data_IF_988490384250
#
_entry.id   IF_988490384250
#
_cell.length_a   1.000
_cell.length_b   1.000
_cell.length_c   1.000
_cell.angle_alpha   90.00
_cell.angle_beta   90.00
_cell.angle_gamma   90.00
#
_symmetry.space_group_name_H-M   'P 1'
#
loop_
_entity.id
_entity.type
_entity.pdbx_description
1 polymer ?
#
# COMPACT_ATOMS: atom_id res chain seq x y z
N UNK A 1 22.60 -19.72 -18.68
CA UNK A 1 22.74 -18.77 -17.29
C UNK A 1 22.74 -17.06 -17.42
N UNK A 2 22.73 -16.76 -18.99
CA UNK A 2 22.48 -15.59 -19.05
C UNK A 2 21.22 -14.97 -19.02
N UNK A 3 19.94 -15.40 -18.75
CA UNK A 3 18.88 -15.35 -19.68
C UNK A 3 18.06 -14.90 -18.54
N UNK A 4 17.97 -14.50 -17.03
CA UNK A 4 17.95 -13.49 -15.92
C UNK A 4 18.47 -12.25 -15.36
N UNK A 5 19.84 -11.75 -15.83
CA UNK A 5 20.75 -10.81 -15.70
C UNK A 5 20.28 -9.92 -15.24
N UNK A 6 18.85 -8.96 -15.96
CA UNK A 6 18.18 -8.16 -15.47
C UNK A 6 17.24 -8.01 -14.35
N UNK A 7 17.04 -9.30 -13.68
CA UNK A 7 16.31 -9.39 -12.52
C UNK A 7 17.04 -9.47 -11.55
N UNK A 8 18.05 -10.03 -12.11
CA UNK A 8 19.32 -9.67 -10.64
C UNK A 8 19.74 -8.81 -10.31
N UNK A 9 20.09 -7.98 -11.28
CA UNK A 9 20.50 -6.83 -11.42
C UNK A 9 19.11 -5.97 -10.47
N UNK A 10 18.17 -5.77 -10.68
CA UNK A 10 17.06 -5.34 -10.33
C UNK A 10 17.21 -5.93 -8.40
N UNK A 11 17.08 -6.80 -8.42
CA UNK A 11 17.07 -7.81 -6.75
C UNK A 11 18.01 -7.01 -6.00
N UNK A 12 19.26 -7.16 -6.60
CA UNK A 12 20.96 -6.31 -5.84
C UNK A 12 20.48 -5.14 -5.88
N UNK A 13 20.84 -4.14 -6.91
CA UNK A 13 20.59 -2.81 -6.66
C UNK A 13 19.22 -2.79 -5.98
N UNK A 14 17.88 -2.49 -6.08
CA UNK A 14 16.88 -2.30 -4.85
C UNK A 14 17.05 -2.72 -3.67
N UNK A 15 18.00 -4.09 -3.67
CA UNK A 15 18.60 -4.28 -2.11
C UNK A 15 19.33 -3.65 -1.63
N UNK A 16 19.99 -2.66 -2.23
CA UNK A 16 21.40 -1.97 -1.40
C UNK A 16 20.66 -0.70 -1.25
N UNK A 17 20.22 0.11 -1.66
CA UNK A 17 19.03 0.88 -1.40
C UNK A 17 17.84 0.92 -0.64
N UNK A 18 16.82 -0.12 -0.88
CA UNK A 18 16.09 -0.19 0.10
C UNK A 18 15.93 -0.99 1.35
N UNK A 19 17.12 -1.80 1.30
CA UNK A 19 16.99 -2.53 2.63
C UNK A 19 17.42 -1.53 4.02
N UNK A 20 18.10 -0.42 3.96
CA UNK A 20 18.13 0.42 4.85
C UNK A 20 17.21 1.26 5.35
N UNK A 21 16.17 1.40 4.10
CA UNK A 21 15.26 2.38 4.43
C UNK A 21 14.11 1.39 4.88
N UNK A 22 14.47 -0.16 5.31
CA UNK A 22 13.41 -0.59 6.06
C UNK A 22 12.13 -1.63 5.12
N UNK A 23 12.69 -1.40 3.86
CA UNK A 23 12.18 -2.27 3.10
C UNK A 23 12.51 -3.77 3.07
N UNK A 24 11.85 -4.52 2.87
CA UNK A 24 12.28 -6.22 2.42
C UNK A 24 11.91 -6.74 1.38
N UNK A 25 12.17 -8.08 0.84
CA UNK A 25 11.71 -8.34 -0.59
C UNK A 25 10.58 -9.16 -0.11
N UNK A 26 9.59 -9.70 -0.95
CA UNK A 26 8.67 -10.46 -1.20
C UNK A 26 8.92 -11.77 -1.69
N UNK A 27 9.53 -12.55 -1.16
CA UNK A 27 10.00 -13.73 -1.61
C UNK A 27 11.69 -13.57 -2.49
N UNK A 28 11.21 -14.49 -3.85
CA UNK A 28 12.04 -13.94 -4.87
C UNK A 28 11.12 -12.83 -6.12
N UNK A 29 10.12 -12.30 -5.53
CA UNK A 29 9.67 -11.51 -6.79
C UNK A 29 10.09 -10.05 -6.76
N UNK A 30 9.40 -9.31 -7.42
CA UNK A 30 9.70 -8.12 -8.03
C UNK A 30 9.04 -7.09 -7.15
N UNK A 31 8.67 -7.53 -6.05
CA UNK A 31 8.04 -6.36 -5.02
C UNK A 31 8.87 -6.41 -3.72
N UNK A 32 8.85 -5.36 -3.12
CA UNK A 32 9.04 -4.90 -1.84
C UNK A 32 8.39 -4.20 -1.22
N UNK A 33 8.69 -4.52 0.00
CA UNK A 33 7.21 -3.80 1.41
C UNK A 33 8.07 -3.31 2.57
N UNK A 34 7.58 -2.62 3.04
CA UNK A 34 8.31 -1.75 4.64
C UNK A 34 6.78 -1.46 5.14
N UNK A 35 6.88 -2.01 6.36
CA UNK A 35 5.85 -1.23 7.55
C UNK A 35 5.95 0.07 8.33
N UNK A 36 4.97 0.47 7.93
CA UNK A 36 4.41 1.92 8.46
C UNK A 36 3.53 2.13 9.24
N UNK A 37 3.22 1.17 9.80
CA UNK A 37 1.81 0.75 11.12
C UNK A 37 0.58 0.35 10.71
N UNK A 38 -0.30 1.01 10.32
CA UNK A 38 -1.35 0.55 9.85
C UNK A 38 -1.44 0.65 8.08
N UNK A 39 -0.28 0.51 7.85
CA UNK A 39 0.00 0.31 5.58
C UNK A 39 1.16 -0.30 5.89
N UNK A 40 1.12 -0.54 4.12
CA UNK A 40 2.74 -1.14 4.15
C UNK A 40 2.86 0.12 2.96
N UNK A 41 4.14 1.04 2.18
CA UNK A 41 4.72 0.93 1.32
C UNK A 41 5.11 -0.29 0.79
N UNK A 42 4.59 -0.03 -0.38
CA UNK A 42 4.61 -1.41 -1.55
C UNK A 42 5.48 -0.83 -3.05
N UNK A 43 6.46 -1.54 -3.31
CA UNK A 43 7.63 -1.29 -4.53
C UNK A 43 7.65 -2.19 -5.35
N UNK A 44 7.19 -2.40 -6.97
CA UNK A 44 6.95 -2.76 -8.15
C UNK A 44 8.24 -2.75 -8.81
N UNK A 45 8.68 -3.39 -9.30
CA UNK A 45 9.30 -3.45 -9.99
C UNK A 45 8.57 -4.13 -11.37
N UNK A 46 7.68 -3.75 -11.91
CA UNK A 46 6.95 -4.26 -12.75
C UNK A 46 7.54 -4.71 -14.42
N UNK A 47 7.57 -6.36 -14.86
CA UNK A 47 7.88 -7.03 -15.54
C UNK A 47 6.80 -6.10 -16.69
N UNK A 48 7.51 -5.97 -18.20
CA UNK A 48 6.91 -6.50 -19.25
C UNK A 48 6.78 -7.52 -20.20
N UNK A 49 5.60 -7.81 -20.92
CA UNK A 49 5.67 -9.00 -21.24
C UNK A 49 5.98 -9.27 -22.90
N UNK A 50 6.32 -7.63 -23.06
CA UNK A 50 6.86 -7.79 -24.47
C UNK A 50 8.65 -7.62 -24.74
N UNK A 51 8.82 -7.02 -23.34
CA UNK A 51 10.53 -6.49 -23.89
C UNK A 51 11.73 -6.92 -22.31
N UNK A 52 12.67 -6.77 -22.09
CA UNK A 52 12.98 -7.27 -20.75
C UNK A 52 13.58 -5.81 -20.54
N UNK A 53 13.28 -5.71 -19.43
CA UNK A 53 13.02 -4.44 -18.59
C UNK A 53 12.21 -4.29 -16.90
N UNK A 54 11.45 -2.69 -16.95
CA UNK A 54 11.21 -2.99 -15.77
C UNK A 54 10.63 -1.14 -16.26
N UNK A 55 8.88 -1.27 -15.24
CA UNK A 55 8.65 -0.25 -14.99
C UNK A 55 8.46 -0.13 -13.51
N UNK A 56 8.28 1.24 -13.04
CA UNK A 56 8.16 1.42 -11.90
C UNK A 56 7.01 2.00 -10.67
N UNK A 57 6.23 0.57 -10.09
CA UNK A 57 5.43 1.82 -9.52
C UNK A 57 5.29 1.50 -7.93
N UNK A 58 5.51 2.45 -7.41
CA UNK A 58 5.02 2.80 -5.82
C UNK A 58 3.57 3.02 -5.34
N UNK A 59 3.26 2.29 -4.47
CA UNK A 59 2.01 2.03 -3.97
C UNK A 59 1.84 2.24 -1.96
N UNK A 60 0.77 2.65 -1.83
CA UNK A 60 -0.14 2.29 -0.47
C UNK A 60 -0.86 1.17 -0.48
N UNK A 61 -0.66 0.68 0.73
CA UNK A 61 -1.27 -0.77 1.12
C UNK A 61 -1.85 -0.85 2.11
N UNK A 62 -3.31 -0.44 2.55
CA UNK A 62 -3.71 -0.79 3.92
C UNK A 62 -3.94 -1.97 4.16
N UNK A 63 -3.65 -2.02 5.99
CA UNK A 63 -3.85 -3.27 6.17
C UNK A 63 -5.02 -3.70 6.97
N UNK A 64 -5.99 -3.13 6.66
CA UNK A 64 -7.50 -3.36 7.30
C UNK A 64 -8.33 -3.70 6.25
N UNK A 65 -7.82 -4.73 5.65
CA UNK A 65 -8.15 -6.10 5.00
C UNK A 65 -9.30 -5.66 3.81
N UNK A 66 -8.90 -4.87 3.01
CA UNK A 66 -9.88 -4.98 1.78
C UNK A 66 -9.98 -6.38 0.95
N UNK A 67 -8.94 -7.23 0.86
CA UNK A 67 -8.39 -8.12 0.20
C UNK A 67 -7.37 -8.59 0.93
N UNK A 68 -7.88 -9.56 1.68
CA UNK A 68 -6.87 -10.08 2.76
C UNK A 68 -5.74 -11.27 1.89
N UNK A 69 -4.50 -10.91 2.46
CA UNK A 69 -3.64 -11.80 2.03
C UNK A 69 -2.85 -11.59 0.81
N UNK A 70 -3.68 -10.72 0.35
CA UNK A 70 -3.34 -9.89 -0.96
C UNK A 70 -2.35 -8.65 -0.70
N UNK A 71 -1.34 -8.08 -1.66
CA UNK A 71 -1.05 -6.89 -2.05
C UNK A 71 -1.66 -6.54 -3.09
N UNK A 72 -2.65 -5.54 -2.31
CA UNK A 72 -2.85 -4.13 -3.54
C UNK A 72 -2.38 -3.11 -3.72
N UNK A 73 -2.79 -2.61 -4.99
CA UNK A 73 -1.92 -1.28 -4.85
C UNK A 73 -2.84 -0.14 -5.00
N UNK A 74 -3.63 0.28 -3.75
CA UNK A 74 -4.73 1.19 -3.16
C UNK A 74 -4.97 2.74 -3.55
N UNK A 75 -3.18 2.94 -2.99
CA UNK A 75 -2.91 4.30 -3.95
C UNK A 75 -1.69 4.25 -4.95
N UNK A 76 -1.79 4.33 -5.98
CA UNK A 76 -0.63 3.48 -6.87
C UNK A 76 -0.09 5.05 -7.97
N UNK A 77 0.99 4.81 -7.76
CA UNK A 77 1.44 5.74 -8.23
C UNK A 77 2.90 5.51 -9.43
N UNK A 78 2.65 5.01 -11.02
CA UNK A 78 4.21 4.79 -11.97
C UNK A 78 4.88 5.80 -12.53
N UNK A 79 5.80 5.57 -11.96
CA UNK A 79 6.98 6.91 -11.55
C UNK A 79 7.67 6.59 -13.08
N UNK A 80 7.91 7.34 -13.39
CA UNK A 80 8.79 7.37 -15.36
C UNK A 80 7.69 6.48 -16.33
N UNK A 81 8.87 5.58 -17.01
CA UNK A 81 8.70 5.45 -18.43
C UNK A 81 9.45 4.51 -17.85
N UNK A 82 9.39 2.74 -18.80
CA UNK A 82 9.47 2.02 -19.23
C UNK A 82 10.70 1.95 -19.27
N UNK A 83 12.00 1.62 -18.42
CA UNK A 83 13.25 0.79 -18.48
C UNK A 83 13.44 0.16 -19.54
N UNK A 84 13.89 -0.03 -20.43
CA UNK A 84 14.43 -1.41 -21.34
C UNK A 84 15.88 -1.75 -20.42
N UNK A 85 16.14 -3.32 -20.37
CA UNK A 85 17.03 -3.96 -20.49
C UNK A 85 18.20 -3.66 -21.82
N UNK A 86 19.16 -2.91 -21.52
CA UNK A 86 19.60 -2.51 -23.09
C UNK A 86 21.23 -3.40 -22.73
N UNK A 87 21.80 -3.22 -21.61
CA UNK A 87 23.34 -3.12 -21.00
C UNK A 87 23.45 -3.42 -19.49
N UNK A 88 23.97 -4.35 -19.02
CA UNK A 88 24.09 -4.45 -17.55
C UNK A 88 24.83 -2.85 -17.12
N UNK A 89 25.71 -1.96 -17.57
CA UNK A 89 26.18 -1.09 -16.80
C UNK A 89 25.34 0.09 -16.66
N UNK A 90 23.94 0.53 -18.07
CA UNK A 90 23.39 1.50 -18.38
C UNK A 90 22.05 1.13 -17.00
N UNK A 91 21.79 -0.52 -17.03
CA UNK A 91 20.71 -0.88 -16.13
C UNK A 91 20.86 -0.54 -14.57
N UNK A 92 22.37 -1.07 -14.24
CA UNK A 92 22.60 -0.62 -12.71
C UNK A 92 22.40 0.43 -12.63
N UNK A 93 22.58 1.55 -13.15
CA UNK A 93 22.29 3.13 -13.13
C UNK A 93 20.77 3.32 -12.97
N UNK A 94 20.07 2.86 -14.07
CA UNK A 94 18.91 2.82 -13.99
C UNK A 94 17.73 2.70 -13.17
N UNK A 95 18.43 1.39 -12.23
CA UNK A 95 17.37 0.35 -10.95
C UNK A 95 17.89 1.47 -9.99
N UNK A 96 19.13 1.69 -9.76
CA UNK A 96 19.68 2.74 -8.36
C UNK A 96 18.92 3.79 -8.33
N UNK A 97 19.23 4.53 -9.39
CA UNK A 97 17.87 5.85 -9.50
C UNK A 97 16.65 5.83 -9.14
N UNK A 98 15.87 4.53 -9.49
CA UNK A 98 14.61 4.40 -9.54
C UNK A 98 14.39 3.75 -7.54
N UNK A 99 16.06 2.94 -7.71
CA UNK A 99 15.62 2.53 -5.84
C UNK A 99 15.53 4.10 -4.85
N UNK A 100 16.29 4.77 -5.41
CA UNK A 100 16.26 6.34 -4.50
C UNK A 100 15.14 6.83 -4.55
N UNK A 101 14.83 6.89 -5.83
CA UNK A 101 13.07 7.61 -6.06
C UNK A 101 12.42 7.14 -5.57
N UNK A 102 11.76 5.43 -4.94
CA UNK A 102 10.84 5.37 -3.98
C UNK A 102 11.06 5.62 -2.74
N UNK A 103 12.51 5.64 -2.18
CA UNK A 103 12.84 6.28 -0.66
C UNK A 103 12.39 7.85 -0.39
N UNK A 104 12.28 8.55 -2.01
CA UNK A 104 11.73 9.66 -1.67
C UNK A 104 10.23 9.93 -1.64
N UNK A 105 9.61 8.71 -2.48
CA UNK A 105 8.14 8.92 -2.50
C UNK A 105 7.66 8.37 -1.05
N UNK A 106 8.07 7.07 -0.71
CA UNK A 106 7.80 6.78 0.97
C UNK A 106 8.09 7.68 1.82
N UNK A 107 9.24 8.68 1.84
CA UNK A 107 8.76 9.42 2.82
C UNK A 107 7.76 10.60 3.10
N UNK A 108 7.35 10.82 1.54
CA UNK A 108 6.29 11.53 1.14
C UNK A 108 5.28 11.05 1.77
N UNK A 109 5.04 9.92 1.62
CA UNK A 109 3.69 9.14 1.95
C UNK A 109 3.77 8.85 3.28
N UNK A 110 4.85 8.75 4.58
CA UNK A 110 5.02 8.94 5.80
C UNK A 110 4.70 10.07 6.28
N UNK A 111 4.94 11.13 5.45
CA UNK A 111 4.32 12.46 5.45
C UNK A 111 2.81 12.98 5.33
N UNK A 112 2.03 12.08 4.59
CA UNK A 112 1.06 12.19 4.18
C UNK A 112 0.10 11.45 5.50
N UNK A 113 0.77 10.16 5.80
CA UNK A 113 -0.05 8.95 6.58
C UNK A 113 1.02 8.57 8.13
N UNK A 114 1.12 10.31 8.66
CA UNK A 114 1.31 9.86 10.17
C UNK A 114 0.25 9.21 10.98
N UNK A 115 -0.60 9.80 10.77
CA UNK A 115 -1.94 8.71 11.65
C UNK A 115 -3.07 8.65 11.02
N UNK A 116 -4.19 7.63 11.72
CA UNK A 116 -5.25 7.50 11.13
C UNK A 116 -6.37 8.88 10.73
N UNK A 117 -6.09 9.71 11.69
CA UNK A 117 -7.11 11.33 11.75
C UNK A 117 -6.05 11.87 10.37
N UNK A 118 -5.14 12.21 10.18
CA UNK A 118 -4.95 12.44 8.80
C UNK A 118 -4.83 11.84 7.79
N UNK A 119 -4.98 10.57 7.67
CA UNK A 119 -4.98 9.73 6.52
C UNK A 119 -6.69 9.85 6.48
N UNK A 120 -7.62 9.98 7.13
CA UNK A 120 -9.22 10.27 6.90
C UNK A 120 -9.32 11.03 6.23
N UNK A 121 -8.61 12.13 6.61
CA UNK A 121 -8.66 13.94 5.76
C UNK A 121 -8.18 13.74 4.87
N UNK A 122 -6.85 13.11 4.37
CA UNK A 122 -7.03 13.11 2.97
C UNK A 122 -7.28 12.35 1.92
N UNK A 123 -7.94 11.16 2.33
CA UNK A 123 -8.70 9.79 1.82
C UNK A 123 -9.86 10.43 1.61
N UNK A 124 -10.72 11.02 2.15
CA UNK A 124 -12.10 11.70 2.39
C UNK A 124 -11.77 12.72 1.55
N UNK A 125 -10.70 14.08 1.44
CA UNK A 125 -10.99 15.14 0.45
C UNK A 125 -10.60 14.69 -0.81
N UNK A 126 -9.93 13.35 -1.28
CA UNK A 126 -9.58 12.89 -2.82
C UNK A 126 -10.49 12.29 -3.46
N UNK A 127 -11.98 11.98 -2.48
CA UNK A 127 -13.20 11.17 -3.00
C UNK A 127 -13.57 12.42 -4.09
N UNK A 128 -13.71 12.65 -5.05
CA UNK A 128 -14.13 13.68 -6.19
C UNK A 128 -15.97 12.77 -6.56
N UNK A 129 -16.89 13.75 -6.13
CA UNK A 129 -18.07 13.91 -6.88
C UNK A 129 -18.30 12.90 -8.20
N UNK A 130 -18.77 11.44 -7.79
CA UNK A 130 -18.80 10.65 -8.82
C UNK A 130 -18.11 9.88 -9.54
N UNK A 131 -16.52 10.25 -9.20
CA UNK A 131 -15.75 8.98 -9.83
C UNK A 131 -14.77 8.70 -8.62
N UNK A 132 -15.55 8.23 -7.73
CA UNK A 132 -14.66 7.29 -6.35
C UNK A 132 -14.81 5.94 -6.85
N UNK A 133 -13.73 5.02 -6.76
CA UNK A 133 -14.20 3.37 -7.07
C UNK A 133 -14.41 3.26 -5.75
N UNK A 134 -15.25 2.22 -5.54
CA UNK A 134 -15.93 1.73 -4.07
C UNK A 134 -15.11 1.52 -3.00
N UNK A 135 -13.31 0.71 -3.97
CA UNK A 135 -12.66 0.31 -2.60
C UNK A 135 -11.94 2.12 -2.30
N UNK A 136 -11.97 2.88 -2.88
CA UNK A 136 -11.37 4.43 -2.52
C UNK A 136 -12.25 5.22 -1.14
N UNK A 137 -13.60 4.57 -1.47
CA UNK A 137 -15.04 4.83 -0.72
C UNK A 137 -14.80 3.68 0.92
N UNK A 138 -14.94 2.80 0.63
CA UNK A 138 -14.13 1.69 1.51
C UNK A 138 -13.33 2.43 2.38
N UNK A 139 -11.75 2.50 1.96
CA UNK A 139 -10.71 2.78 2.39
C UNK A 139 -10.85 4.34 3.32
N UNK A 140 -11.70 5.22 2.39
CA UNK A 140 -11.89 6.07 3.17
C UNK A 140 -12.87 6.19 4.81
N UNK A 141 -13.69 5.47 4.51
CA UNK A 141 -15.17 4.95 5.58
C UNK A 141 -14.28 4.28 6.80
N UNK A 142 -13.16 3.24 6.55
CA UNK A 142 -12.38 2.78 7.59
C UNK A 142 -11.42 3.68 8.39
N UNK A 143 -11.16 4.70 7.52
CA UNK A 143 -10.00 5.69 7.84
C UNK A 143 -10.93 6.71 8.92
N UNK A 144 -12.26 7.15 8.45
CA UNK A 144 -13.28 7.76 8.86
C UNK A 144 -13.29 7.29 10.47
N UNK A 145 -13.95 6.06 10.38
CA UNK A 145 -14.20 5.60 11.57
C UNK A 145 -13.34 5.33 12.41
N UNK A 146 -12.21 4.89 12.08
CA UNK A 146 -10.88 4.73 13.05
C UNK A 146 -10.76 6.20 13.48
N UNK A 147 -11.20 7.36 13.30
CA UNK A 147 -10.49 8.75 13.53
C UNK A 147 -11.89 9.16 14.45
N UNK A 148 -13.03 8.51 14.30
CA UNK A 148 -13.72 8.94 15.03
C UNK A 148 -15.31 9.29 14.61
N UNK A 149 -15.17 9.93 13.01
CA UNK A 149 -15.91 10.48 11.85
C UNK A 149 -16.92 9.11 11.20
N UNK A 150 -17.89 8.51 12.77
CA UNK A 150 -18.90 7.53 12.20
C UNK A 150 -19.87 7.97 11.23
N UNK A 151 -20.36 9.31 11.46
CA UNK A 151 -21.52 9.20 10.19
C UNK A 151 -21.24 9.25 9.07
N UNK A 152 -19.87 10.31 8.41
CA UNK A 152 -18.83 9.96 7.76
C UNK A 152 -18.65 8.76 6.92
N UNK A 153 -17.99 8.08 7.92
CA UNK A 153 -17.99 6.26 7.58
C UNK A 153 -19.29 5.59 7.01
N UNK A 154 -20.39 5.59 7.69
CA UNK A 154 -21.47 4.96 7.55
C UNK A 154 -21.90 5.56 6.05
N UNK A 155 -21.77 6.81 6.17
CA UNK A 155 -22.38 8.03 4.27
C UNK A 155 -21.17 6.64 3.48
N UNK A 156 -20.36 6.62 3.43
CA UNK A 156 -18.96 6.12 2.82
C UNK A 156 -18.87 4.68 2.42
N UNK A 157 -19.42 3.53 4.03
CA UNK A 157 -19.79 2.22 3.58
C UNK A 157 -20.85 2.36 2.84
N UNK A 158 -22.37 2.68 3.24
CA UNK A 158 -23.65 2.56 2.40
C UNK A 158 -23.42 2.91 0.83
N UNK A 159 -21.95 3.58 0.44
CA UNK A 159 -22.09 3.66 -1.18
C UNK A 159 -21.44 2.47 -1.95
N UNK A 160 -20.73 1.74 -1.15
CA UNK A 160 -20.26 0.55 -1.41
C UNK A 160 -21.09 -0.42 -2.02
N UNK A 161 -21.69 -0.66 -3.22
CA UNK A 161 -22.04 -1.38 -3.29
C UNK A 161 -22.18 -2.85 -4.14
N UNK A 162 -21.03 -2.95 -4.91
CA UNK A 162 -20.89 -4.08 -5.87
C UNK A 162 -19.03 -4.80 -5.33
N UNK A 163 -18.11 -4.14 -5.52
CA UNK A 163 -16.87 -4.76 -5.56
C UNK A 163 -16.17 -4.52 -3.87
N UNK A 164 -17.12 -3.82 -3.00
CA UNK A 164 -16.43 -3.01 -1.56
C UNK A 164 -17.33 -4.07 -0.88
N UNK A 165 -18.49 -4.16 -1.58
CA UNK A 165 -20.01 -4.11 -0.28
C UNK A 165 -20.00 -5.19 0.62
N UNK A 166 -19.24 -6.43 0.25
CA UNK A 166 -19.30 -7.06 1.70
C UNK A 166 -18.10 -7.11 2.94
N UNK A 167 -17.21 -6.24 2.28
CA UNK A 167 -16.15 -5.58 3.07
C UNK A 167 -17.06 -4.33 3.91
N UNK A 168 -17.53 -3.57 3.33
CA UNK A 168 -18.31 -2.39 3.94
C UNK A 168 -19.70 -2.56 4.74
N UNK A 169 -20.30 -3.84 4.24
CA UNK A 169 -21.44 -4.26 5.00
C UNK A 169 -20.35 -5.30 6.48
N UNK A 170 -19.45 -5.79 6.89
CA UNK A 170 -18.65 -6.57 7.75
C UNK A 170 -18.36 -4.80 8.70
N UNK A 171 -18.13 -3.87 8.49
CA UNK A 171 -17.60 -2.91 9.30
C UNK A 171 -19.04 -2.40 9.66
N UNK A 172 -20.13 -1.75 8.90
CA UNK A 172 -21.29 -1.30 9.06
C UNK A 172 -22.01 -2.24 10.24
N UNK A 173 -21.88 -3.10 10.56
CA UNK A 173 -22.33 -3.57 11.45
C UNK A 173 -21.92 -3.55 12.47
N UNK A 174 -20.61 -2.78 13.02
CA UNK A 174 -20.15 -2.27 13.96
C UNK A 174 -20.60 -0.87 14.11
N UNK A 175 -20.91 -0.22 13.08
CA UNK A 175 -21.11 1.26 12.96
C UNK A 175 -21.38 2.33 14.16
N UNK A 176 -22.07 1.70 15.09
CA UNK A 176 -22.90 2.33 16.27
C UNK A 176 -22.62 2.13 17.60
N UNK A 177 -21.53 0.85 17.53
CA UNK A 177 -20.39 0.77 18.41
C UNK A 177 -19.16 0.80 18.02
N UNK A 178 -18.18 2.36 18.86
CA UNK A 178 -17.44 2.52 18.50
C UNK A 178 -16.02 2.21 18.36
N UNK A 179 -16.46 1.41 19.98
CA UNK A 179 -15.14 0.31 20.96
C UNK A 179 -15.01 -1.00 19.84
N UNK A 180 -16.61 -1.90 19.47
CA UNK A 180 -16.48 -3.05 18.67
C UNK A 180 -16.24 -2.24 17.32
N UNK A 181 -15.89 -1.20 16.82
CA UNK A 181 -15.74 -1.45 15.24
C UNK A 181 -14.01 -1.28 15.41
N UNK A 182 -13.74 -0.20 15.95
CA UNK A 182 -12.16 -0.24 16.18
C UNK A 182 -11.52 -1.70 16.41
N UNK A 183 -12.08 -2.24 18.04
CA UNK A 183 -11.67 -3.44 17.94
C UNK A 183 -11.51 -4.36 16.48
N UNK A 184 -12.51 -4.77 15.57
CA UNK A 184 -12.67 -5.50 14.43
C UNK A 184 -11.65 -4.98 13.05
N UNK A 185 -11.70 -3.79 13.32
CA UNK A 185 -10.68 -3.39 12.41
C UNK A 185 -9.11 -3.41 13.00
N UNK A 186 -8.99 -3.10 14.04
CA UNK A 186 -7.52 -3.56 14.67
C UNK A 186 -7.23 -5.40 14.33
N UNK A 187 -8.26 -5.91 14.94
CA UNK A 187 -8.22 -7.28 14.75
C UNK A 187 -7.48 -7.52 12.71
N UNK A 188 -8.59 -7.18 11.85
CA UNK A 188 -7.92 -7.07 10.29
C UNK A 188 -6.27 -6.66 10.43
N UNK A 189 -5.64 -5.37 11.20
CA UNK A 189 -5.11 -4.72 10.80
C UNK A 189 -3.88 -5.77 11.73
N UNK A 190 -4.31 -6.80 12.28
CA UNK A 190 -3.22 -7.74 13.17
C UNK A 190 -3.32 -9.05 12.86
N UNK A 191 -4.32 -9.50 12.13
CA UNK A 191 -4.20 -10.35 11.08
C UNK A 191 -3.11 -10.18 10.04
N UNK A 192 -3.21 -9.19 9.04
CA UNK A 192 -2.33 -8.91 7.95
C UNK A 192 -0.92 -9.10 8.08
N UNK A 193 -0.88 -8.45 9.36
CA UNK A 193 0.41 -8.20 10.13
C UNK A 193 1.43 -9.13 10.70
N UNK A 194 0.06 -10.17 11.10
CA UNK A 194 0.80 -11.77 11.42
C UNK A 194 1.18 -12.28 10.32
N UNK A 195 -0.01 -12.20 8.78
CA UNK A 195 0.44 -13.28 7.60
C UNK A 195 1.57 -12.76 6.77
N UNK A 196 1.78 -10.91 7.02
CA UNK A 196 3.01 -10.79 6.41
C UNK A 196 4.35 -10.69 7.58
N UNK A 197 4.22 -11.37 8.88
CA UNK A 197 5.40 -11.10 9.48
C UNK A 197 5.87 -10.13 10.20
N UNK A 198 5.42 -9.04 10.19
CA UNK A 198 5.56 -7.48 10.77
C UNK A 198 5.66 -7.51 12.26
N UNK A 199 5.24 -8.26 12.68
CA UNK A 199 4.83 -8.29 14.01
C UNK A 199 3.77 -7.11 15.11
N UNK A 200 3.60 -7.13 16.41
CA UNK A 200 2.54 -6.36 16.87
C UNK A 200 2.49 -4.92 16.66
N UNK A 201 1.49 -4.44 16.44
CA UNK A 201 1.15 -3.22 15.52
C UNK A 201 1.73 -2.00 16.36
N UNK A 202 2.85 -0.92 16.44
CA UNK A 202 3.53 -0.38 16.99
C UNK A 202 2.77 0.86 17.81
N UNK A 203 3.03 0.94 18.81
CA UNK A 203 1.88 2.32 19.81
C UNK A 203 1.76 3.37 19.58
N UNK A 204 2.84 3.42 18.47
CA UNK A 204 2.60 5.10 18.21
C UNK A 204 1.37 5.33 16.67
N UNK A 205 1.16 3.99 16.59
CA UNK A 205 -0.26 4.02 15.49
C UNK A 205 -1.67 3.62 15.99
N UNK A 206 -1.65 3.57 17.08
CA UNK A 206 -3.22 3.09 18.29
C UNK A 206 -4.33 3.78 17.75
N UNK A 207 -4.77 2.77 17.52
CA UNK A 207 -6.15 2.74 16.75
C UNK A 207 -7.49 2.33 17.58
#
# INVERSE_FOLDING_TARGET
MADNEHGRIIASQAKLVLKPAGFRRKGQSRIWIADRGFWLSVVEFQPSSWSKGTYLNVAVHWLWGSLPETITFDRVERIGQFVPFESPPQFLLAVDQMAKKVVEIDQVHRSMFPSVQATAKILVSELQPGAYGEWAAFHAGVAAGLAGDFETARRLFESAQRHAASQAQALLAYIDDPAAFRSRVRGFIEAERAYYGLGALPAAFAI
#
